data_IF_477377537096
#
_entry.id   IF_477377537096
#
_cell.length_a   1.000
_cell.length_b   1.000
_cell.length_c   1.000
_cell.angle_alpha   90.00
_cell.angle_beta   90.00
_cell.angle_gamma   90.00
#
_symmetry.space_group_name_H-M   'P 1'
#
loop_
_entity.id
_entity.type
_entity.pdbx_description
1 polymer ?
#
# COMPACT_ATOMS: atom_id res chain seq x y z
N UNK A 1 -11.79 -5.97 24.93
CA UNK A 1 -12.58 -5.40 24.10
C UNK A 1 -11.85 -4.71 23.19
N UNK A 2 -11.38 -4.82 21.94
CA UNK A 2 -10.91 -4.52 21.04
C UNK A 2 -11.66 -3.09 20.58
N UNK A 3 -11.26 -2.15 20.80
CA UNK A 3 -11.99 -0.64 20.34
C UNK A 3 -12.33 -0.61 18.77
N UNK A 4 -13.43 0.54 18.27
CA UNK A 4 -14.10 0.49 17.51
C UNK A 4 -12.62 0.79 16.55
N UNK A 5 -11.71 1.22 16.88
CA UNK A 5 -10.52 1.61 15.96
C UNK A 5 -9.50 0.42 15.69
N UNK A 6 -9.70 -0.62 16.38
CA UNK A 6 -9.21 -1.87 15.32
C UNK A 6 -10.06 -2.83 14.39
N UNK A 7 -10.98 -2.13 13.93
CA UNK A 7 -11.53 -2.72 12.61
C UNK A 7 -10.80 -2.09 11.61
N UNK A 8 -10.05 -3.09 10.62
CA UNK A 8 -9.66 -2.48 9.45
C UNK A 8 -9.34 -3.64 8.14
N UNK A 9 -10.13 -3.59 7.12
CA UNK A 9 -9.82 -4.72 6.07
C UNK A 9 -8.43 -4.67 5.54
N UNK A 10 -7.38 -3.60 5.84
CA UNK A 10 -6.33 -3.58 5.06
C UNK A 10 -5.10 -3.39 5.87
N UNK A 11 -3.72 -3.97 6.08
CA UNK A 11 -2.86 -3.24 6.89
C UNK A 11 -1.75 -3.35 5.92
N UNK A 12 -1.21 -1.73 5.78
CA UNK A 12 -0.29 -1.69 4.56
C UNK A 12 0.96 -0.93 5.63
N UNK A 13 1.96 -1.57 5.34
CA UNK A 13 3.43 -1.20 5.64
C UNK A 13 3.82 -0.26 4.76
N UNK A 14 4.50 1.38 5.27
CA UNK A 14 4.93 2.24 4.42
C UNK A 14 6.09 2.57 5.19
N UNK A 15 7.55 2.56 3.70
CA UNK A 15 8.32 3.19 5.02
C UNK A 15 8.75 5.13 4.51
N UNK A 16 8.62 5.81 5.05
CA UNK A 16 10.05 7.23 4.72
C UNK A 16 11.41 7.14 4.54
N UNK A 17 11.72 7.39 3.11
CA UNK A 17 13.07 7.62 3.30
C UNK A 17 13.57 9.15 2.20
N UNK A 18 15.04 9.18 2.64
CA UNK A 18 15.45 10.18 1.97
C UNK A 18 16.53 10.57 3.09
N UNK A 19 16.85 11.67 2.45
CA UNK A 19 18.16 12.25 3.70
C UNK A 19 18.14 13.00 4.44
N UNK A 20 18.51 12.80 5.25
CA UNK A 20 18.57 13.46 6.86
C UNK A 20 18.26 15.33 6.74
N UNK A 21 17.17 15.74 7.54
CA UNK A 21 16.76 17.36 7.70
C UNK A 21 15.47 17.33 6.51
N UNK A 22 15.60 16.79 5.59
CA UNK A 22 13.95 16.63 4.24
C UNK A 22 12.79 17.16 4.90
N UNK A 23 12.55 16.06 6.47
CA UNK A 23 11.18 16.61 7.40
C UNK A 23 10.55 15.51 7.21
N UNK A 24 10.87 14.03 6.85
CA UNK A 24 10.13 12.85 6.83
C UNK A 24 9.19 13.03 8.71
N UNK A 25 10.03 13.21 9.55
CA UNK A 25 9.70 13.11 10.66
C UNK A 25 8.17 13.76 11.30
N UNK A 26 8.38 15.21 10.54
CA UNK A 26 7.55 16.17 10.65
C UNK A 26 6.20 15.63 9.56
N UNK A 27 6.69 15.02 8.75
CA UNK A 27 5.76 14.37 7.87
C UNK A 27 5.09 13.45 8.58
N UNK A 28 5.16 12.77 9.19
CA UNK A 28 5.20 11.41 9.84
C UNK A 28 3.78 12.11 10.96
N UNK A 29 4.42 12.68 12.14
CA UNK A 29 3.84 13.91 13.08
C UNK A 29 2.64 14.71 12.49
N UNK A 30 2.83 15.39 11.14
CA UNK A 30 1.87 15.83 10.79
C UNK A 30 0.53 15.23 10.36
N UNK A 31 0.90 13.93 9.65
CA UNK A 31 -0.03 13.39 8.99
C UNK A 31 -1.02 12.25 10.49
N UNK A 32 -0.13 12.21 11.65
CA UNK A 32 -0.60 11.37 12.65
C UNK A 32 -1.18 12.40 13.63
N UNK A 33 -0.73 12.92 13.84
CA UNK A 33 -1.05 13.83 15.44
C UNK A 33 -1.64 15.16 15.05
N UNK A 34 -1.51 15.80 13.38
CA UNK A 34 -1.36 16.97 13.30
C UNK A 34 -0.78 18.00 14.05
N UNK A 35 0.81 17.76 14.00
CA UNK A 35 1.79 18.24 14.90
C UNK A 35 2.75 18.67 13.73
N UNK A 36 3.75 19.81 14.28
CA UNK A 36 5.08 19.86 13.93
C UNK A 36 6.02 20.64 14.68
N UNK A 37 7.25 20.49 14.11
CA UNK A 37 7.85 20.42 15.36
C UNK A 37 9.51 21.30 14.68
N UNK A 38 9.30 22.88 14.85
CA UNK A 38 10.57 23.41 14.10
C UNK A 38 12.03 22.89 14.39
N UNK A 39 12.13 22.95 15.86
CA UNK A 39 13.56 22.17 16.21
C UNK A 39 13.51 20.59 16.18
N UNK A 40 12.80 19.56 15.84
CA UNK A 40 13.26 18.29 15.02
C UNK A 40 14.37 18.26 14.69
N UNK A 41 14.95 17.17 15.79
CA UNK A 41 16.44 16.99 16.05
C UNK A 41 15.90 15.61 15.00
N UNK A 42 17.17 15.00 14.43
CA UNK A 42 17.69 13.85 13.29
C UNK A 42 17.36 12.77 14.38
N UNK A 43 16.34 12.49 13.37
CA UNK A 43 15.95 11.17 13.91
C UNK A 43 16.82 9.43 14.20
N UNK A 44 16.80 9.30 15.65
CA UNK A 44 18.07 8.47 15.88
C UNK A 44 17.17 7.17 15.64
N UNK A 45 17.44 5.87 15.24
CA UNK A 45 16.98 4.79 14.99
C UNK A 45 15.93 4.80 13.66
N UNK A 46 14.64 4.02 14.39
CA UNK A 46 13.52 4.45 13.24
C UNK A 46 12.24 4.77 14.53
N UNK A 47 11.65 5.74 13.81
CA UNK A 47 9.92 6.19 14.84
C UNK A 47 9.02 5.04 14.02
N UNK A 48 7.78 4.90 14.57
CA UNK A 48 6.97 3.47 13.67
C UNK A 48 5.43 4.30 14.59
N UNK A 49 4.52 5.07 13.70
CA UNK A 49 3.22 4.85 13.58
C UNK A 49 2.15 4.25 12.92
N UNK A 50 0.90 4.47 13.42
CA UNK A 50 0.04 3.81 12.63
C UNK A 50 -1.08 4.96 12.63
N UNK A 51 -1.86 4.68 11.60
CA UNK A 51 -3.39 5.22 11.09
C UNK A 51 -4.45 5.15 10.62
N UNK A 52 -5.44 4.90 11.25
CA UNK A 52 -6.43 4.22 10.13
C UNK A 52 -6.98 5.63 8.93
N UNK A 53 -6.99 4.96 7.68
CA UNK A 53 -7.58 6.00 6.96
C UNK A 53 -8.72 4.88 5.91
N UNK A 54 -9.77 5.79 5.83
CA UNK A 54 -10.63 5.56 5.08
C UNK A 54 -10.41 6.00 3.70
N UNK A 55 -10.86 4.62 2.49
CA UNK A 55 -11.13 4.62 0.98
C UNK A 55 -12.04 4.78 0.84
N UNK A 56 -12.46 6.23 -0.74
CA UNK A 56 -14.01 5.97 -0.90
C UNK A 56 -14.41 5.00 -1.47
N UNK A 57 -14.07 3.58 -1.35
CA UNK A 57 -14.64 2.48 -1.51
C UNK A 57 -15.51 1.80 -0.48
N UNK A 58 -15.49 2.80 0.77
CA UNK A 58 -15.75 2.49 2.20
C UNK A 58 -14.87 1.48 2.54
N UNK A 59 -13.51 1.06 2.00
CA UNK A 59 -12.85 0.56 2.90
C UNK A 59 -11.88 1.05 4.09
N UNK A 60 -11.32 0.09 4.98
CA UNK A 60 -10.72 0.84 5.83
C UNK A 60 -9.09 0.33 5.99
N UNK A 61 -7.98 0.81 5.50
CA UNK A 61 -6.95 0.53 5.83
C UNK A 61 -6.20 1.03 6.65
N UNK A 62 -5.66 0.62 7.50
CA UNK A 62 -4.44 0.35 8.87
C UNK A 62 -3.05 0.56 8.14
N UNK A 63 -2.88 1.84 7.67
CA UNK A 63 -1.24 2.50 7.39
C UNK A 63 -0.29 1.96 9.18
N UNK A 64 0.69 1.10 8.41
CA UNK A 64 1.84 1.28 9.19
C UNK A 64 2.87 2.18 8.86
N UNK A 65 3.53 2.90 9.48
CA UNK A 65 4.46 4.16 8.92
C UNK A 65 5.66 4.01 9.72
N UNK A 66 6.98 3.98 9.06
CA UNK A 66 8.10 3.86 9.91
C UNK A 66 8.96 5.04 9.18
N UNK A 67 8.94 6.11 9.83
CA UNK A 67 10.09 7.14 9.83
C UNK A 67 11.79 6.33 10.06
N UNK A 68 12.35 6.44 9.06
CA UNK A 68 13.51 5.70 8.51
C UNK A 68 15.14 7.39 9.48
N UNK A 69 16.05 6.99 9.84
CA UNK A 69 16.85 7.57 10.28
C UNK A 69 17.68 8.27 8.29
N UNK A 70 17.79 9.29 7.95
CA UNK A 70 18.20 9.62 6.73
C UNK A 70 19.55 9.71 7.08
N UNK A 71 20.10 9.48 7.51
CA UNK A 71 22.18 9.77 7.62
C UNK A 71 22.55 8.02 7.23
N UNK A 72 23.52 8.79 6.54
CA UNK A 72 24.17 7.56 5.49
C UNK A 72 24.76 6.56 6.57
N UNK A 73 25.53 6.75 7.83
CA UNK A 73 25.50 6.09 9.23
C UNK A 73 25.39 4.57 9.47
N UNK A 74 23.66 4.81 9.01
CA UNK A 74 22.87 4.02 9.47
C UNK A 74 22.23 3.44 8.75
N UNK A 75 22.38 3.65 7.52
CA UNK A 75 22.11 2.61 5.97
C UNK A 75 21.80 0.71 6.37
N UNK A 76 22.76 0.71 6.85
CA UNK A 76 23.01 -0.55 7.36
C UNK A 76 21.87 -1.19 7.83
N UNK A 77 21.23 -0.46 8.79
CA UNK A 77 20.11 -0.99 9.67
C UNK A 77 19.12 -0.77 8.59
N UNK A 78 19.15 0.21 8.23
CA UNK A 78 17.29 0.54 6.84
C UNK A 78 17.51 -0.36 6.22
N UNK A 79 17.85 -1.21 5.71
CA UNK A 79 17.43 -2.36 4.64
C UNK A 79 16.84 -3.48 5.04
N UNK A 80 17.08 -3.72 6.64
CA UNK A 80 15.97 -4.12 7.32
C UNK A 80 14.61 -3.70 7.34
N UNK A 81 14.39 -2.38 7.13
CA UNK A 81 12.87 -1.72 7.20
C UNK A 81 12.01 -1.89 6.25
N UNK A 82 12.60 -2.07 4.88
CA UNK A 82 12.23 -2.37 3.50
C UNK A 82 11.31 -3.84 3.55
N UNK A 83 11.93 -4.66 4.14
CA UNK A 83 11.36 -5.51 4.21
C UNK A 83 9.27 -5.66 4.59
N UNK A 84 8.88 -6.27 3.20
CA UNK A 84 7.44 -6.36 3.52
C UNK A 84 6.56 -4.80 3.39
N UNK A 85 7.65 -3.70 3.22
CA UNK A 85 7.03 -2.53 3.12
C UNK A 85 6.01 -2.49 1.70
N UNK A 86 5.20 -2.14 1.39
CA UNK A 86 3.84 -2.19 0.54
C UNK A 86 4.01 -0.95 -0.31
N UNK A 87 4.96 0.17 0.56
CA UNK A 87 5.13 1.61 -0.02
C UNK A 87 5.77 1.96 0.45
N UNK A 88 6.41 2.92 -0.30
CA UNK A 88 7.64 4.28 -0.01
C UNK A 88 7.35 5.22 0.00
N UNK A 89 7.44 6.66 0.85
CA UNK A 89 7.46 7.61 0.52
C UNK A 89 8.93 8.00 -0.03
N UNK A 90 9.17 8.66 -0.87
CA UNK A 90 11.01 9.68 -0.96
C UNK A 90 10.84 10.71 -1.39
N UNK A 91 11.56 11.18 0.09
CA UNK A 91 11.19 12.43 0.29
C UNK A 91 12.52 13.53 0.05
N UNK A 92 12.31 14.31 -0.39
CA UNK A 92 13.48 15.82 -0.69
C UNK A 92 12.62 17.25 0.01
N UNK A 93 13.98 17.46 0.21
CA UNK A 93 13.77 19.03 0.46
C UNK A 93 14.01 20.04 -0.52
N UNK A 94 12.73 20.78 -1.26
CA UNK A 94 12.50 21.56 -2.70
C UNK A 94 13.47 22.58 -2.80
N UNK A 95 14.05 22.75 -0.99
CA UNK A 95 15.09 24.17 -0.89
C UNK A 95 16.64 23.81 -0.87
N UNK A 96 16.88 22.51 -0.83
CA UNK A 96 17.98 22.01 -0.98
C UNK A 96 18.27 20.60 -2.17
N UNK A 97 18.73 21.29 -3.28
CA UNK A 97 19.16 20.52 -4.69
C UNK A 97 19.96 19.41 -4.07
N UNK A 98 20.75 19.08 -3.49
CA UNK A 98 21.75 18.06 -2.80
C UNK A 98 20.71 16.53 -2.60
N UNK A 99 19.51 17.14 -1.75
CA UNK A 99 18.52 16.26 -1.65
C UNK A 99 17.88 15.54 -2.40
N UNK A 100 17.91 16.08 -3.57
CA UNK A 100 17.31 15.70 -4.52
C UNK A 100 18.41 14.78 -5.65
N UNK A 101 19.72 15.38 -5.52
CA UNK A 101 20.15 14.77 -6.37
C UNK A 101 20.58 13.36 -5.69
N UNK A 102 20.32 13.23 -4.14
CA UNK A 102 20.41 11.99 -3.54
C UNK A 102 19.35 11.07 -3.84
N UNK A 103 17.87 11.20 -4.40
CA UNK A 103 17.13 10.58 -4.59
C UNK A 103 17.52 9.01 -5.36
N UNK A 104 18.32 9.60 -6.27
CA UNK A 104 18.23 8.47 -7.26
C UNK A 104 19.22 7.16 -6.59
N UNK A 105 19.80 7.98 -5.61
CA UNK A 105 20.61 6.95 -4.74
C UNK A 105 19.60 5.90 -3.57
N UNK A 106 18.68 6.94 -3.59
CA UNK A 106 17.51 6.32 -2.26
C UNK A 106 16.61 5.24 -2.87
N UNK A 107 16.52 5.54 -4.23
CA UNK A 107 15.35 4.59 -4.86
C UNK A 107 15.99 3.68 -5.34
N UNK A 108 17.52 3.48 -5.51
CA UNK A 108 17.96 2.32 -6.24
C UNK A 108 18.22 1.44 -4.81
N UNK A 109 18.35 2.14 -3.69
CA UNK A 109 18.79 1.33 -2.29
C UNK A 109 17.39 0.48 -2.01
N UNK A 110 15.91 1.25 -2.43
CA UNK A 110 14.89 0.71 -2.04
C UNK A 110 14.50 -0.45 -3.09
N UNK A 111 14.65 -0.39 -4.13
CA UNK A 111 14.30 -1.60 -5.47
C UNK A 111 15.60 -2.23 -5.04
N UNK A 112 16.74 -2.42 -4.15
CA UNK A 112 17.28 -3.60 -4.92
C UNK A 112 16.78 -4.38 -3.23
N UNK A 113 16.53 -3.86 -1.91
CA UNK A 113 15.77 -4.26 -0.87
C UNK A 113 14.74 -4.69 -0.62
N UNK A 114 13.50 -3.98 -1.31
CA UNK A 114 11.96 -4.06 -1.06
C UNK A 114 11.57 -5.20 -2.23
N UNK A 115 9.72 -5.50 -2.13
CA UNK A 115 9.44 -6.08 -2.95
C UNK A 115 9.19 -5.46 -4.54
N UNK A 116 9.38 -6.17 -5.73
CA UNK A 116 9.32 -5.24 -7.26
C UNK A 116 8.39 -5.01 -7.04
N UNK A 117 7.12 -4.55 -6.44
CA UNK A 117 5.79 -4.13 -7.04
C UNK A 117 5.93 -3.57 -5.37
N UNK A 118 6.66 -2.90 -4.74
CA UNK A 118 6.84 -1.53 -3.88
C UNK A 118 5.93 -0.43 -4.75
N UNK A 119 4.68 -0.12 -4.19
CA UNK A 119 4.24 1.36 -4.92
C UNK A 119 5.16 2.91 -4.31
N UNK A 120 5.59 3.29 -4.81
CA UNK A 120 6.75 4.76 -4.79
C UNK A 120 6.16 6.19 -5.23
N UNK A 121 5.75 6.86 -3.99
CA UNK A 121 5.80 8.19 -4.65
C UNK A 121 6.64 9.55 -4.35
N UNK A 122 7.26 9.83 -5.11
CA UNK A 122 8.25 11.17 -4.95
C UNK A 122 7.70 12.41 -4.27
N UNK A 123 8.08 12.56 -2.89
CA UNK A 123 7.54 14.02 -2.20
C UNK A 123 8.67 15.10 -2.35
N UNK A 124 8.53 16.04 -2.62
CA UNK A 124 8.55 17.55 -2.64
C UNK A 124 8.52 18.09 -1.83
N UNK A 125 9.25 18.03 -0.23
CA UNK A 125 8.63 18.38 1.03
C UNK A 125 9.20 20.15 0.81
N UNK A 126 8.66 20.74 2.61
CA UNK A 126 8.69 21.80 2.65
C UNK A 126 8.39 23.10 1.37
N UNK A 127 7.50 22.84 0.54
CA UNK A 127 6.67 23.71 -0.34
C UNK A 127 6.06 24.80 0.08
N UNK A 128 6.02 25.21 1.26
CA UNK A 128 6.34 26.96 2.04
C UNK A 128 7.37 27.55 1.68
N UNK A 129 8.23 27.03 1.45
CA UNK A 129 10.12 27.70 1.23
C UNK A 129 10.25 28.19 -0.25
N UNK A 130 9.05 28.42 -1.07
CA UNK A 130 9.10 28.71 -2.35
C UNK A 130 10.02 29.66 -2.42
N UNK A 131 10.44 30.99 -1.59
CA UNK A 131 11.52 32.21 -1.92
C UNK A 131 12.68 31.12 -2.08
N UNK A 132 13.37 30.08 -1.91
CA UNK A 132 14.40 29.52 -1.08
C UNK A 132 14.40 28.30 -2.31
N UNK A 133 13.90 27.92 -3.13
CA UNK A 133 13.24 26.27 -4.18
C UNK A 133 14.51 26.66 -4.67
N UNK A 134 15.38 25.61 -5.05
CA UNK A 134 16.11 25.29 -5.69
C UNK A 134 15.70 23.95 -6.61
N UNK A 135 14.89 23.39 -6.92
CA UNK A 135 14.30 22.08 -7.49
C UNK A 135 12.93 22.78 -7.97
N UNK A 136 12.76 22.28 -9.10
CA UNK A 136 11.81 23.40 -9.95
C UNK A 136 10.86 22.17 -10.13
N UNK A 137 9.49 22.26 -9.72
CA UNK A 137 8.65 20.93 -9.97
C UNK A 137 8.57 19.83 -11.36
N UNK A 138 8.57 21.13 -12.55
CA UNK A 138 9.19 20.55 -13.82
C UNK A 138 10.29 19.50 -13.72
N UNK A 139 11.25 19.58 -13.34
CA UNK A 139 12.61 19.19 -13.07
C UNK A 139 12.64 17.53 -12.10
N UNK A 140 11.24 17.70 -10.86
CA UNK A 140 11.16 16.57 -10.77
C UNK A 140 10.15 15.79 -11.10
N UNK A 141 9.39 16.17 -11.71
CA UNK A 141 8.28 15.86 -12.74
C UNK A 141 8.83 15.02 -13.76
N UNK A 142 9.35 15.63 -14.20
CA UNK A 142 10.74 14.68 -15.46
C UNK A 142 11.19 13.62 -14.57
N UNK A 143 11.82 13.68 -13.46
CA UNK A 143 12.43 12.44 -13.19
C UNK A 143 11.38 11.56 -12.36
N UNK A 144 10.29 11.93 -12.14
CA UNK A 144 9.57 10.75 -11.53
C UNK A 144 8.78 10.23 -12.71
N UNK A 145 8.88 10.87 -13.98
CA UNK A 145 8.19 10.08 -15.15
C UNK A 145 8.85 9.37 -15.17
N UNK A 146 10.87 9.08 -15.61
CA UNK A 146 11.60 8.73 -16.01
C UNK A 146 11.79 7.39 -15.10
N UNK A 147 11.32 7.93 -14.03
CA UNK A 147 11.91 6.32 -12.92
C UNK A 147 10.59 5.40 -12.82
N UNK A 148 9.47 5.94 -13.20
CA UNK A 148 7.90 5.55 -13.42
C UNK A 148 7.55 5.10 -11.78
N UNK A 149 7.41 6.45 -11.04
CA UNK A 149 6.87 6.58 -9.88
C UNK A 149 5.82 8.18 -9.64
N UNK A 150 5.09 8.05 -8.52
CA UNK A 150 4.24 9.31 -8.76
C UNK A 150 5.10 10.59 -8.20
N UNK A 151 4.13 11.73 -8.06
CA UNK A 151 5.02 13.06 -8.02
C UNK A 151 3.99 13.81 -7.37
N UNK A 152 4.20 14.38 -6.17
CA UNK A 152 3.76 15.34 -5.17
C UNK A 152 4.62 16.47 -4.68
N UNK A 153 3.80 17.71 -4.08
CA UNK A 153 4.76 18.44 -3.16
C UNK A 153 4.29 18.45 -2.28
N UNK A 154 4.61 18.31 -0.92
CA UNK A 154 3.99 19.08 0.30
C UNK A 154 4.72 20.02 1.22
N UNK A 155 4.11 19.89 1.73
CA UNK A 155 4.37 21.00 3.31
C UNK A 155 3.94 20.50 4.89
N UNK A 156 4.99 20.10 5.33
CA UNK A 156 4.51 19.88 7.07
C UNK A 156 4.41 20.74 7.99
N UNK A 157 4.96 22.17 7.30
CA UNK A 157 4.86 23.47 7.97
C UNK A 157 3.19 23.61 7.76
N UNK A 158 2.25 23.79 6.79
CA UNK A 158 1.22 24.44 6.70
C UNK A 158 0.57 23.62 6.51
N UNK A 159 0.55 22.09 6.57
CA UNK A 159 0.05 20.66 6.25
C UNK A 159 -0.33 20.54 5.00
N UNK A 160 0.11 21.56 3.63
CA UNK A 160 -0.36 21.37 2.58
C UNK A 160 0.36 20.16 1.70
N UNK A 161 -1.07 19.46 1.21
CA UNK A 161 -0.54 18.35 0.28
C UNK A 161 -0.28 17.25 1.31
N UNK A 162 -0.10 17.22 2.71
CA UNK A 162 0.50 15.69 3.54
C UNK A 162 -0.58 14.70 3.65
N UNK A 163 -1.63 15.15 4.10
CA UNK A 163 -2.86 13.98 3.74
C UNK A 163 -2.89 13.23 2.83
N UNK A 164 -3.35 14.19 1.58
CA UNK A 164 -3.17 14.15 0.12
C UNK A 164 -1.81 12.43 -0.26
N UNK A 165 -0.67 13.05 -0.04
CA UNK A 165 -0.25 12.10 -0.34
C UNK A 165 0.12 10.80 0.26
N UNK A 166 -0.60 10.60 1.79
CA UNK A 166 -0.28 9.28 2.34
C UNK A 166 -1.72 8.90 1.47
N UNK A 167 -2.63 9.30 1.33
CA UNK A 167 -3.85 8.94 0.88
C UNK A 167 -3.60 8.10 -0.60
N UNK A 168 -3.22 9.27 -1.24
CA UNK A 168 -2.55 8.68 -2.73
C UNK A 168 -1.51 7.48 -3.06
N UNK A 169 -1.01 7.39 -2.09
CA UNK A 169 0.12 6.11 -2.22
C UNK A 169 -0.84 4.82 -1.37
N UNK A 170 -1.78 4.99 -0.82
CA UNK A 170 -2.50 3.81 0.09
C UNK A 170 -3.54 3.79 -0.81
N UNK A 171 -3.78 4.49 -1.60
CA UNK A 171 -5.04 4.30 -2.90
C UNK A 171 -4.67 3.42 -4.06
N UNK A 172 -3.37 3.79 -4.34
CA UNK A 172 -2.01 3.16 -5.41
C UNK A 172 -1.94 1.90 -4.91
N UNK A 173 -1.80 1.58 -3.45
CA UNK A 173 -1.48 0.30 -3.52
C UNK A 173 -2.93 -0.61 -3.28
N UNK A 174 -3.74 -0.49 -2.98
CA UNK A 174 -4.81 -1.00 -3.36
C UNK A 174 -5.36 -1.34 -4.21
N UNK A 175 -5.38 -0.03 -5.41
CA UNK A 175 -5.66 -0.68 -6.68
C UNK A 175 -4.47 -1.75 -7.15
N UNK A 176 -3.28 -1.85 -7.18
CA UNK A 176 -2.72 -2.77 -7.55
C UNK A 176 -2.68 -4.10 -7.15
N UNK A 177 -2.73 -4.31 -5.85
CA UNK A 177 -3.27 -5.16 -4.88
C UNK A 177 -5.01 -5.96 -5.56
N UNK A 178 -6.07 -5.42 -6.11
CA UNK A 178 -6.73 -5.88 -6.51
C UNK A 178 -7.14 -6.53 -7.62
N UNK A 179 -5.49 -5.37 -9.04
CA UNK A 179 -5.46 -5.80 -9.98
C UNK A 179 -5.08 -7.61 -9.96
N UNK A 180 -3.95 -7.30 -9.04
CA UNK A 180 -3.20 -9.04 -8.52
C UNK A 180 -4.43 -10.10 -8.74
N UNK A 181 -5.12 -9.88 -7.45
CA UNK A 181 -5.97 -10.85 -7.15
C UNK A 181 -7.13 -11.41 -8.54
N UNK A 182 -7.38 -10.09 -9.15
CA UNK A 182 -8.25 -10.19 -10.96
C UNK A 182 -7.68 -11.12 -11.71
N UNK A 183 -5.80 -10.65 -11.57
CA UNK A 183 -5.22 -11.57 -12.74
C UNK A 183 -5.15 -12.99 -12.04
N UNK A 184 -4.56 -13.27 -10.88
CA UNK A 184 -4.43 -14.06 -9.98
C UNK A 184 -5.39 -15.67 -9.87
N UNK A 185 -6.44 -14.82 -10.79
CA UNK A 185 -8.07 -15.82 -10.57
C UNK A 185 -8.59 -15.50 -12.45
N UNK A 186 -8.12 -16.29 -12.81
CA UNK A 186 -8.73 -16.08 -14.53
C UNK A 186 -9.94 -16.96 -14.51
N UNK A 187 -10.28 -17.81 -13.13
CA UNK A 187 -12.15 -18.55 -13.16
C UNK A 187 -13.10 -17.37 -12.24
N UNK A 188 -13.36 -16.55 -12.78
CA UNK A 188 -14.71 -16.57 -12.54
C UNK A 188 -15.20 -16.70 -13.98
N UNK A 189 -15.16 -17.92 -14.32
CA UNK A 189 -16.18 -18.43 -15.64
C UNK A 189 -17.62 -18.13 -15.14
N UNK A 190 -18.44 -17.46 -16.07
CA UNK A 190 -19.73 -17.21 -15.99
C UNK A 190 -20.16 -18.65 -16.52
N UNK A 191 -20.45 -19.50 -15.42
CA UNK A 191 -21.24 -20.32 -15.31
C UNK A 191 -22.69 -19.60 -15.98
N UNK A 192 -23.34 -19.56 -16.84
CA UNK A 192 -24.25 -19.17 -17.03
C UNK A 192 -25.11 -20.39 -16.41
N UNK A 193 -26.36 -20.51 -15.97
CA UNK A 193 -27.07 -21.48 -15.30
C UNK A 193 -27.85 -22.12 -16.39
N UNK A 194 -26.84 -23.32 -17.27
CA UNK A 194 -27.50 -24.09 -18.04
C UNK A 194 -28.77 -24.22 -17.91
N UNK A 195 -29.45 -24.33 -18.96
CA UNK A 195 -30.85 -24.60 -19.33
C UNK A 195 -31.29 -25.72 -19.41
N UNK A 196 -32.13 -25.81 -17.85
CA UNK A 196 -32.83 -27.40 -17.79
C UNK A 196 -33.31 -27.92 -18.68
N UNK A 197 -33.05 -29.27 -19.00
CA UNK A 197 -33.01 -29.91 -19.62
C UNK A 197 -34.73 -30.34 -19.28
N UNK A 198 -35.95 -30.25 -20.08
CA UNK A 198 -37.15 -30.82 -19.83
C UNK A 198 -37.02 -32.52 -19.76
N UNK A 199 -36.95 -33.00 -19.03
CA UNK A 199 -37.50 -34.80 -18.57
C UNK A 199 -38.85 -34.87 -19.07
N UNK A 200 -38.90 -35.05 -20.10
CA UNK A 200 -39.87 -35.61 -20.91
C UNK A 200 -40.34 -36.81 -19.90
N UNK A 201 -41.60 -36.80 -19.39
CA UNK A 201 -42.12 -38.06 -18.63
C UNK A 201 -43.33 -38.64 -19.27
N UNK A 202 -42.48 -40.17 -20.53
CA UNK A 202 -43.71 -41.13 -20.66
C UNK A 202 -44.40 -41.60 -20.06
N UNK A 203 -45.78 -41.39 -20.07
CA UNK A 203 -47.06 -42.26 -19.14
C UNK A 203 -47.50 -43.51 -20.25
N UNK A 204 -46.80 -44.63 -20.27
CA UNK A 204 -47.85 -45.45 -20.31
C UNK A 204 -47.67 -47.25 -19.89
N UNK A 205 -48.45 -47.65 -19.51
CA UNK A 205 -49.23 -49.27 -18.71
C UNK A 205 -48.49 -50.20 -18.95
N UNK A 206 -48.33 -50.71 -17.76
CA UNK A 206 -49.14 -51.56 -17.30
C UNK A 206 -48.42 -53.46 -17.50
N UNK A 207 -47.99 -54.31 -16.53
CA UNK A 207 -48.69 -55.61 -16.56
C UNK A 207 -46.98 -56.40 -16.43
N UNK A 208 -46.20 -57.46 -15.89
CA UNK A 208 -47.19 -58.38 -14.42
C UNK A 208 -45.80 -58.91 -13.53
N UNK A 209 -46.40 -59.23 -12.30
CA UNK A 209 -46.28 -60.30 -11.70
C UNK A 209 -45.08 -60.17 -11.15
N UNK A 210 -45.17 -60.62 -9.86
CA UNK A 210 -45.01 -61.63 -8.49
C UNK A 210 -43.13 -61.54 -8.50
N UNK A 211 -42.56 -61.89 -7.10
CA UNK A 211 -43.09 -61.81 -5.79
C UNK A 211 -41.95 -61.67 -4.60
N UNK A 212 -42.21 -61.61 -3.27
CA UNK A 212 -40.98 -61.90 -2.06
C UNK A 212 -40.14 -62.28 -2.28
N UNK A 213 -39.51 -62.17 -0.63
CA UNK A 213 -38.81 -60.98 0.18
C UNK A 213 -37.49 -61.74 0.56
N UNK A 214 -36.45 -60.53 1.59
CA UNK A 214 -35.88 -60.66 2.16
C UNK A 214 -34.57 -61.21 2.35
N UNK A 215 -33.28 -60.77 3.04
CA UNK A 215 -32.45 -60.80 4.26
C UNK A 215 -31.52 -59.88 4.10
N UNK A 216 -31.22 -59.29 5.46
CA UNK A 216 -30.52 -58.70 5.96
C UNK A 216 -28.62 -59.96 6.36
N UNK A 217 -27.41 -59.78 5.90
CA UNK A 217 -26.46 -59.30 7.18
C UNK A 217 -25.47 -59.82 6.57
N UNK A 218 -24.13 -58.67 7.42
CA UNK A 218 -23.01 -59.42 7.96
C UNK A 218 -21.97 -58.32 6.73
N UNK A 219 -20.38 -57.91 7.19
CA UNK A 219 -19.85 -57.99 8.29
C UNK A 219 -18.58 -58.63 7.19
N UNK A 220 -17.39 -57.81 8.08
CA UNK A 220 -15.67 -58.46 7.66
C UNK A 220 -15.54 -58.15 6.61
N UNK A 221 -14.45 -57.24 6.81
CA UNK A 221 -13.13 -57.05 8.01
C UNK A 221 -11.71 -56.14 7.58
#
# INVERSE_FOLDING_TARGET
>A
MAGKDDYYDYLYKIVLIGDSGVGKSNMLSRFTRDEFNLESKSTIGVEFATKSVYLDEGKVIKAQIWDTAGQERYRAITSAYYRGAVGALLVYDISKRQSFDNVERWLKELRDHADPNIVILLVGNKSDLRHLRAVSPEEATKFANQENVAFIETSALDATNVEQAFHQILAEIYLLRQKKQMEDNPQGTLTQPGRGQKIQVDEDNSRSMQSRPSKKSACCS
#
